data_IF_715820939391
#
_entry.id   IF_715820939391
#
_cell.length_a   1.000
_cell.length_b   1.000
_cell.length_c   1.000
_cell.angle_alpha   90.00
_cell.angle_beta   90.00
_cell.angle_gamma   90.00
#
_symmetry.space_group_name_H-M   'P 1'
#
loop_
_entity.id
_entity.type
_entity.pdbx_description
1 polymer ?
#
# COMPACT_ATOMS: atom_id res chain seq x y z
N UNK A 1 -9.28 -4.40 -7.69
CA UNK A 1 -8.64 -3.33 -7.75
C UNK A 1 -7.47 -3.34 -9.39
N UNK A 2 -7.86 -2.21 -9.88
CA UNK A 2 -6.81 -2.77 -11.48
C UNK A 2 -5.67 -1.88 -11.28
N UNK A 3 -4.15 -2.53 -11.10
CA UNK A 3 -3.26 -1.85 -11.50
C UNK A 3 -2.42 -2.51 -12.66
N UNK A 4 -1.85 -1.64 -12.84
CA UNK A 4 -1.29 -1.49 -14.98
C UNK A 4 -1.87 -2.74 -15.62
N UNK A 5 -3.45 -2.60 -15.83
CA UNK A 5 -4.37 -3.16 -16.38
C UNK A 5 -4.64 -4.53 -15.85
N UNK A 6 -3.83 -4.95 -15.01
CA UNK A 6 -4.00 -6.54 -14.26
C UNK A 6 -4.88 -6.32 -12.87
N UNK A 7 -6.03 -7.21 -13.26
CA UNK A 7 -6.91 -7.12 -12.20
C UNK A 7 -6.52 -8.00 -11.03
N UNK A 8 -6.62 -7.29 -9.23
CA UNK A 8 -5.89 -7.70 -8.66
C UNK A 8 -6.93 -7.87 -7.54
N UNK A 9 -7.60 -8.34 -6.00
CA UNK A 9 -8.30 -8.52 -5.98
C UNK A 9 -8.35 -7.56 -4.90
N UNK A 10 -9.58 -7.23 -4.42
CA UNK A 10 -9.35 -6.37 -3.39
C UNK A 10 -8.59 -6.14 -2.30
N UNK A 11 -7.63 -5.20 -1.56
CA UNK A 11 -7.51 -5.37 -0.53
C UNK A 11 -8.39 -4.56 0.88
N UNK A 12 -8.92 -5.16 1.65
CA UNK A 12 -8.78 -4.69 2.91
C UNK A 12 -8.39 -4.24 4.18
N UNK A 13 -7.53 -2.99 4.05
CA UNK A 13 -6.63 -2.82 5.34
C UNK A 13 -6.99 -2.89 6.40
N UNK A 14 -8.60 -3.01 6.59
CA UNK A 14 -8.80 -3.51 7.99
C UNK A 14 -9.11 -4.62 8.73
N UNK A 15 -8.98 -5.48 7.28
CA UNK A 15 -8.77 -7.56 8.39
C UNK A 15 -7.28 -7.54 9.06
N UNK A 16 -7.36 -8.18 9.67
CA UNK A 16 -5.86 -8.08 10.45
C UNK A 16 -4.62 -9.08 9.63
N UNK A 17 -5.41 -10.03 8.82
CA UNK A 17 -3.89 -10.44 8.09
C UNK A 17 -3.36 -9.59 7.55
N UNK A 18 -4.39 -9.00 6.48
CA UNK A 18 -3.90 -7.74 5.59
C UNK A 18 -2.70 -6.93 6.10
N UNK A 19 -3.44 -6.36 7.12
CA UNK A 19 -2.82 -4.99 8.27
C UNK A 19 -1.32 -5.50 8.50
N UNK A 20 -0.92 -6.84 8.88
CA UNK A 20 -0.10 -7.19 9.53
C UNK A 20 1.06 -7.38 8.41
N UNK A 21 0.42 -7.70 7.43
CA UNK A 21 1.34 -8.13 5.51
C UNK A 21 1.74 -6.67 5.74
N UNK A 22 0.41 -5.40 5.23
CA UNK A 22 0.96 -4.25 5.13
C UNK A 22 2.38 -4.12 5.63
N UNK A 23 2.15 -3.86 7.44
CA UNK A 23 2.80 -2.79 8.01
C UNK A 23 4.18 -3.54 8.06
N UNK A 24 4.28 -5.04 7.97
CA UNK A 24 5.97 -5.73 7.95
C UNK A 24 6.40 -5.30 6.46
N UNK A 25 5.78 -4.89 5.46
CA UNK A 25 6.39 -4.44 4.23
C UNK A 25 6.32 -2.89 4.23
N UNK A 26 6.07 -2.06 4.98
CA UNK A 26 6.31 -0.63 5.48
C UNK A 26 7.40 -0.82 6.11
N UNK A 27 6.99 -1.26 7.05
CA UNK A 27 8.51 -1.38 7.98
C UNK A 27 9.69 -1.56 7.46
N UNK A 28 9.46 -2.49 6.55
CA UNK A 28 11.01 -3.20 5.52
C UNK A 28 11.60 -1.71 4.21
N UNK A 29 10.52 -1.35 3.99
CA UNK A 29 10.96 -0.17 3.25
C UNK A 29 11.52 0.56 3.92
N UNK A 30 11.32 1.21 4.99
CA UNK A 30 11.94 2.39 5.84
C UNK A 30 13.04 2.27 6.33
N UNK A 31 13.19 0.89 6.51
CA UNK A 31 14.95 -0.06 7.59
C UNK A 31 15.93 -0.06 6.15
N UNK A 32 15.34 0.01 4.72
CA UNK A 32 16.19 0.07 3.74
C UNK A 32 16.36 1.02 3.13
N UNK A 33 17.11 2.32 3.50
CA UNK A 33 16.96 3.32 2.58
C UNK A 33 18.41 4.08 2.92
N UNK A 34 19.10 3.37 2.31
CA UNK A 34 20.59 3.40 2.56
C UNK A 34 21.05 3.93 0.92
N UNK A 35 20.91 4.75 0.17
CA UNK A 35 21.14 4.91 -1.48
C UNK A 35 22.68 5.92 -1.36
N UNK A 36 23.03 6.67 -0.40
CA UNK A 36 24.11 7.23 -0.94
C UNK A 36 25.80 6.60 -1.81
N UNK A 37 25.80 7.48 -2.84
CA UNK A 37 27.31 6.66 -3.40
C UNK A 37 26.69 5.65 -3.78
N UNK A 38 26.03 5.67 -4.53
CA UNK A 38 25.08 4.14 -5.55
C UNK A 38 24.88 4.71 -6.86
N UNK A 39 25.35 4.18 -8.08
CA UNK A 39 24.70 4.54 -9.24
C UNK A 39 23.18 4.22 -9.19
N UNK A 40 22.54 5.11 -10.13
CA UNK A 40 21.20 5.13 -10.26
C UNK A 40 20.32 4.07 -11.02
N UNK A 41 21.13 3.42 -11.49
CA UNK A 41 20.73 1.75 -11.77
C UNK A 41 20.54 1.01 -10.86
N UNK A 42 21.38 0.92 -9.88
CA UNK A 42 21.41 0.33 -8.80
C UNK A 42 20.35 0.56 -7.83
N UNK A 43 19.92 2.08 -7.84
CA UNK A 43 18.93 2.52 -6.95
C UNK A 43 17.60 2.28 -7.34
N UNK A 44 17.61 2.25 -8.37
CA UNK A 44 16.40 1.92 -9.14
C UNK A 44 16.42 0.41 -9.52
N UNK A 45 17.01 -0.38 -9.61
CA UNK A 45 16.58 -1.41 -9.40
C UNK A 45 16.06 -1.80 -7.98
N UNK A 46 16.86 -1.47 -6.80
CA UNK A 46 16.28 -1.61 -5.35
C UNK A 46 14.79 -0.92 -5.29
N UNK A 47 14.94 0.25 -5.44
CA UNK A 47 13.09 0.55 -5.89
C UNK A 47 12.50 0.07 -6.01
N UNK A 48 12.38 -1.03 -7.19
CA UNK A 48 11.39 -1.65 -7.84
C UNK A 48 11.51 -2.96 -6.97
N UNK A 49 12.63 -3.16 -6.62
CA UNK A 49 12.28 -4.86 -6.44
C UNK A 49 11.67 -4.69 -4.92
N UNK A 50 12.08 -3.39 -3.99
CA UNK A 50 10.94 -3.67 -2.70
C UNK A 50 9.62 -3.48 -3.58
N UNK A 51 9.44 -2.71 -4.11
CA UNK A 51 7.82 -2.50 -4.69
C UNK A 51 7.21 -3.89 -5.15
N UNK A 52 8.29 -4.37 -5.87
CA UNK A 52 7.71 -6.22 -6.33
C UNK A 52 7.79 -6.98 -5.30
N UNK A 53 8.33 -6.79 -3.65
CA UNK A 53 8.29 -7.65 -2.36
C UNK A 53 6.66 -6.94 -1.96
N UNK A 54 6.53 -5.53 -1.68
CA UNK A 54 5.09 -5.29 -1.47
C UNK A 54 3.85 -5.45 -2.07
N UNK A 55 4.25 -6.02 -3.58
CA UNK A 55 2.99 -6.66 -4.03
C UNK A 55 3.10 -8.60 -3.80
N UNK A 56 3.57 -8.86 -3.88
CA UNK A 56 4.14 -9.82 -3.48
C UNK A 56 3.68 -10.32 -2.28
N UNK A 57 4.04 -9.99 -1.20
CA UNK A 57 3.47 -10.01 0.42
C UNK A 57 1.99 -9.53 0.31
N UNK A 58 1.45 -8.68 0.01
CA UNK A 58 -0.26 -8.68 -0.34
C UNK A 58 -0.82 -9.28 -1.04
N UNK A 59 -0.48 -9.61 -2.14
CA UNK A 59 -1.75 -10.80 -3.20
C UNK A 59 -1.00 -11.63 -3.12
N UNK A 60 0.17 -11.78 -2.57
CA UNK A 60 0.95 -13.30 -3.15
C UNK A 60 2.13 -13.08 -4.37
N UNK A 61 2.58 -14.69 -4.04
CA UNK A 61 3.66 -14.92 -4.98
C UNK A 61 3.80 -14.51 -5.91
N UNK A 62 4.48 -13.82 -6.66
CA UNK A 62 4.96 -14.08 -8.49
C UNK A 62 3.50 -13.10 -9.08
N UNK A 63 2.79 -12.27 -8.28
CA UNK A 63 2.34 -11.08 -8.46
C UNK A 63 2.51 -9.50 -9.33
N UNK A 64 3.85 -9.52 -8.50
CA UNK A 64 4.96 -8.40 -9.14
C UNK A 64 4.98 -8.93 -10.70
N UNK A 65 4.93 -9.87 -10.75
CA UNK A 65 5.81 -10.02 -12.65
C UNK A 65 4.24 -10.06 -13.08
N UNK A 66 3.27 -10.96 -12.88
CA UNK A 66 1.87 -10.35 -13.60
C UNK A 66 1.63 -9.02 -13.69
N UNK A 67 1.88 -7.94 -12.78
CA UNK A 67 1.87 -6.40 -12.34
C UNK A 67 3.05 -5.77 -13.49
N UNK A 68 3.93 -5.95 -13.43
CA UNK A 68 5.36 -5.38 -13.68
C UNK A 68 5.64 -6.10 -14.98
N UNK A 69 5.55 -7.32 -15.22
CA UNK A 69 5.93 -8.10 -16.28
C UNK A 69 8.28 -8.26 -16.09
N UNK A 70 8.88 -8.97 -16.77
CA UNK A 70 9.74 -8.79 -17.05
C UNK A 70 11.11 -7.67 -17.07
N UNK A 71 10.46 -6.07 -17.25
CA UNK A 71 11.63 -5.22 -17.20
C UNK A 71 11.02 -4.38 -15.84
N UNK A 72 12.34 -4.20 -15.52
CA UNK A 72 12.38 -3.45 -14.60
C UNK A 72 12.09 -1.49 -14.90
N UNK A 73 11.37 -0.68 -14.53
CA UNK A 73 11.05 0.59 -14.87
C UNK A 73 10.77 1.43 -13.84
N UNK A 74 11.53 2.19 -13.26
CA UNK A 74 10.97 2.64 -11.83
C UNK A 74 9.75 3.36 -12.35
N UNK A 75 9.53 3.84 -13.04
CA UNK A 75 8.55 5.32 -13.48
C UNK A 75 6.68 4.13 -13.01
N UNK A 76 6.87 2.90 -13.67
CA UNK A 76 5.68 2.00 -13.86
C UNK A 76 6.03 1.36 -12.43
N UNK A 77 6.96 1.21 -11.73
CA UNK A 77 6.84 0.40 -9.97
C UNK A 77 6.19 1.95 -9.21
N UNK A 78 6.92 3.14 -9.45
CA UNK A 78 6.12 4.14 -8.62
C UNK A 78 4.22 4.55 -8.93
N UNK A 79 3.87 4.43 -10.18
CA UNK A 79 3.01 5.00 -10.64
C UNK A 79 2.03 3.50 -9.87
N UNK A 80 2.21 2.38 -10.28
CA UNK A 80 1.64 1.30 -9.23
C UNK A 80 1.51 1.57 -7.89
N UNK A 81 2.42 2.02 -7.55
CA UNK A 81 2.78 1.59 -5.72
C UNK A 81 1.94 2.96 -5.50
N UNK A 82 1.71 4.15 -6.18
CA UNK A 82 0.72 5.39 -5.90
C UNK A 82 -0.54 5.01 -6.17
N UNK A 83 -1.12 3.97 -7.33
CA UNK A 83 -2.55 3.64 -6.89
C UNK A 83 -2.49 2.70 -5.75
N UNK A 84 -1.66 1.86 -5.17
CA UNK A 84 -2.28 0.91 -4.64
C UNK A 84 -2.20 1.81 -3.23
N UNK A 85 -1.70 3.10 -2.82
CA UNK A 85 -1.47 3.95 -2.15
C UNK A 85 -2.79 5.11 -1.94
N UNK A 86 -2.73 5.31 -2.75
CA UNK A 86 -4.51 6.27 -3.11
C UNK A 86 -6.05 5.15 -2.77
N UNK A 87 -5.45 3.69 -3.09
CA UNK A 87 -6.79 2.77 -2.85
C UNK A 87 -6.57 2.91 -0.92
N UNK A 88 -5.77 2.36 -0.53
CA UNK A 88 -5.07 2.24 0.91
C UNK A 88 -6.07 3.71 1.65
N UNK A 89 -5.73 4.75 1.09
CA UNK A 89 -6.17 5.92 1.64
C UNK A 89 -7.97 6.30 1.61
N UNK A 90 -8.38 5.89 0.65
CA UNK A 90 -9.32 5.78 0.03
C UNK A 90 -10.46 5.20 1.42
N UNK A 91 -9.70 4.08 1.46
CA UNK A 91 -10.25 3.01 2.97
C UNK A 91 -10.00 3.84 4.10
N UNK A 92 -8.63 4.46 4.35
CA UNK A 92 -8.85 5.48 5.43
C UNK A 92 -9.58 6.20 6.10
N UNK A 93 -9.91 7.19 4.62
CA UNK A 93 -11.48 8.45 5.02
C UNK A 93 -12.71 7.77 4.57
N UNK A 94 -13.02 6.37 4.43
CA UNK A 94 -14.14 5.58 4.41
C UNK A 94 -14.46 5.21 5.81
N UNK A 95 -13.56 5.01 6.49
CA UNK A 95 -13.55 4.45 8.04
C UNK A 95 -13.49 5.77 8.64
N UNK A 96 -12.96 6.47 8.47
CA UNK A 96 -12.66 8.15 9.31
C UNK A 96 -14.21 8.56 9.12
N UNK A 97 -15.19 8.44 7.97
CA UNK A 97 -16.38 9.03 7.88
C UNK A 97 -16.94 8.34 8.95
N UNK A 98 -17.60 6.56 8.56
CA UNK A 98 -18.10 5.97 9.73
C UNK A 98 -17.65 6.18 10.85
N UNK A 99 -16.61 6.37 11.49
CA UNK A 99 -16.27 6.82 12.93
C UNK A 99 -16.80 8.14 13.29
N UNK A 100 -16.17 9.32 12.52
CA UNK A 100 -17.28 10.45 12.50
C UNK A 100 -18.81 10.30 12.81
N UNK A 101 -19.50 9.63 11.63
CA UNK A 101 -21.28 9.77 11.91
C UNK A 101 -21.66 9.32 13.43
N UNK A 102 -20.22 9.14 14.34
CA UNK A 102 -20.82 8.04 15.65
C UNK A 102 -20.50 9.09 16.97
N UNK A 103 -18.62 9.85 16.51
CA UNK A 103 -18.20 10.62 16.86
C UNK A 103 -18.88 11.78 17.81
N UNK A 104 -19.25 13.01 17.41
CA UNK A 104 -19.81 14.48 18.04
C UNK A 104 -20.50 14.15 18.91
N UNK A 105 -21.50 13.54 18.80
CA UNK A 105 -22.90 13.83 19.19
C UNK A 105 -23.60 13.01 20.35
N UNK A 106 -22.67 11.56 20.54
CA UNK A 106 -22.77 10.65 21.58
C UNK A 106 -22.52 11.44 22.83
N UNK A 107 -21.45 12.26 23.68
CA UNK A 107 -21.33 12.79 24.66
C UNK A 107 -22.07 13.87 24.78
N UNK A 108 -22.81 14.49 23.72
CA UNK A 108 -23.23 15.59 24.04
C UNK A 108 -24.94 15.14 24.20
N UNK A 109 -25.57 13.58 23.93
CA UNK A 109 -27.11 13.36 24.10
C UNK A 109 -27.12 12.66 24.93
N UNK A 110 -25.71 11.97 25.60
CA UNK A 110 -26.45 11.44 27.30
C UNK A 110 -25.92 12.48 28.11
N UNK A 111 -25.88 13.79 27.83
CA UNK A 111 -25.76 14.86 29.10
C UNK A 111 -27.24 15.92 28.73
N UNK A 112 -27.75 15.31 27.61
CA UNK A 112 -29.42 15.86 27.63
C UNK A 112 -30.46 15.09 28.17
N UNK A 113 -29.77 13.78 29.10
CA UNK A 113 -30.77 12.80 29.66
C UNK A 113 -30.86 13.60 31.08
#
# INVERSE_FOLDING_TARGET
MIINGVELEDLDIYDVEVAEKYEKVIENINKNQKFEGLKDSVVIRKLCEEIFNVFNELFGEGTDRKVFGDRVNLKICLEAFASLTDQINSQKEELENIVSKYSPNRAQRRAKK
#
